data_IF_887366437446
#
_entry.id   IF_887366437446
#
_cell.length_a   1.000
_cell.length_b   1.000
_cell.length_c   1.000
_cell.angle_alpha   90.00
_cell.angle_beta   90.00
_cell.angle_gamma   90.00
#
_symmetry.space_group_name_H-M   'P 1'
#
loop_
_entity.id
_entity.type
_entity.pdbx_description
1 polymer ?
#
# COMPACT_ATOMS: atom_id res chain seq x y z
N UNK A 1 -88.65 13.09 48.13
CA UNK A 1 -87.93 13.53 48.63
C UNK A 1 -86.31 12.60 49.03
N UNK A 2 -85.14 12.65 48.48
CA UNK A 2 -84.22 13.49 48.82
C UNK A 2 -83.14 12.55 50.20
N UNK A 3 -82.33 12.00 50.09
CA UNK A 3 -81.08 12.06 48.99
C UNK A 3 -79.87 11.11 49.25
N UNK A 4 -79.70 10.51 48.39
CA UNK A 4 -78.10 9.43 47.84
C UNK A 4 -77.23 10.39 48.89
N UNK A 5 -76.41 9.59 49.58
CA UNK A 5 -75.12 10.06 50.29
C UNK A 5 -74.16 8.21 50.46
N UNK A 6 -73.67 8.26 50.38
CA UNK A 6 -72.59 7.29 50.66
C UNK A 6 -72.29 5.84 49.48
N UNK A 7 -72.31 6.29 48.13
CA UNK A 7 -71.38 5.51 47.58
C UNK A 7 -70.31 6.45 46.86
N UNK A 8 -69.48 6.99 47.45
CA UNK A 8 -68.27 7.96 46.65
C UNK A 8 -67.19 7.69 47.45
N UNK A 9 -67.34 7.24 48.90
CA UNK A 9 -65.88 7.17 49.29
C UNK A 9 -64.79 5.41 49.23
N UNK A 10 -65.42 4.79 48.31
CA UNK A 10 -64.18 3.98 47.82
C UNK A 10 -63.22 3.98 46.64
N UNK A 11 -64.10 4.86 45.21
CA UNK A 11 -63.67 5.24 43.89
C UNK A 11 -62.22 6.17 43.80
N UNK A 12 -61.66 7.15 45.15
CA UNK A 12 -60.90 8.18 45.33
C UNK A 12 -59.85 7.34 46.05
N UNK A 13 -60.05 6.57 46.35
CA UNK A 13 -58.46 5.26 46.64
C UNK A 13 -58.20 4.37 46.09
N UNK A 14 -59.01 3.84 44.83
CA UNK A 14 -58.21 3.19 43.66
C UNK A 14 -57.47 3.63 42.62
N UNK A 15 -57.49 5.03 42.91
CA UNK A 15 -56.59 5.59 42.15
C UNK A 15 -54.88 6.42 41.91
N UNK A 16 -54.87 5.75 43.37
CA UNK A 16 -53.61 5.89 44.02
C UNK A 16 -52.28 4.87 43.52
N UNK A 17 -52.90 3.51 43.18
CA UNK A 17 -52.13 2.39 42.71
C UNK A 17 -51.48 1.83 41.44
N UNK A 18 -51.09 3.24 40.49
CA UNK A 18 -50.30 3.05 39.20
C UNK A 18 -49.08 3.20 39.53
N UNK A 19 -47.90 2.55 39.84
CA UNK A 19 -46.40 2.45 39.63
C UNK A 19 -46.02 2.86 37.96
N UNK A 20 -46.15 3.54 37.84
CA UNK A 20 -45.76 4.76 36.26
C UNK A 20 -44.78 4.23 36.47
N UNK A 21 -43.53 3.25 36.22
CA UNK A 21 -42.11 3.51 36.42
C UNK A 21 -41.69 3.30 34.69
N UNK A 22 -42.14 3.87 34.18
CA UNK A 22 -40.85 3.78 32.75
C UNK A 22 -40.86 5.25 31.77
N UNK A 23 -40.18 6.58 32.60
CA UNK A 23 -39.97 7.36 31.99
C UNK A 23 -38.38 8.16 32.66
N UNK A 24 -37.82 7.15 33.72
CA UNK A 24 -37.03 8.38 34.23
C UNK A 24 -35.69 7.79 34.42
N UNK A 25 -35.51 6.19 33.69
CA UNK A 25 -34.01 6.02 33.82
C UNK A 25 -33.45 5.99 32.53
N UNK A 26 -33.71 7.16 31.32
CA UNK A 26 -32.86 7.70 30.05
C UNK A 26 -32.77 9.07 30.23
N UNK A 27 -32.81 9.41 31.46
CA UNK A 27 -32.72 11.20 31.00
C UNK A 27 -30.95 11.36 31.61
N UNK A 28 -30.97 10.48 32.23
CA UNK A 28 -29.44 10.26 32.84
C UNK A 28 -28.12 10.33 32.10
N UNK A 29 -28.39 9.10 30.94
CA UNK A 29 -27.66 8.60 29.98
C UNK A 29 -27.43 9.64 28.97
N UNK A 30 -28.09 10.62 28.96
CA UNK A 30 -27.95 11.90 27.63
C UNK A 30 -26.49 12.69 27.98
N UNK A 31 -25.92 13.30 29.29
CA UNK A 31 -25.60 13.41 29.65
C UNK A 31 -23.73 13.46 29.86
N UNK A 32 -23.52 12.41 28.55
CA UNK A 32 -22.15 11.83 28.47
C UNK A 32 -22.10 10.78 27.09
N UNK A 33 -22.93 10.78 26.11
CA UNK A 33 -22.82 10.43 24.94
C UNK A 33 -23.04 11.59 23.55
N UNK A 34 -22.76 12.30 23.30
CA UNK A 34 -22.74 13.74 22.54
C UNK A 34 -23.11 13.12 21.28
N UNK A 35 -22.89 11.88 20.89
CA UNK A 35 -23.01 11.26 20.03
C UNK A 35 -24.29 10.46 19.23
N UNK A 36 -25.05 10.31 20.33
CA UNK A 36 -26.92 10.39 19.91
C UNK A 36 -27.69 10.84 19.55
N UNK A 37 -28.27 10.85 18.49
CA UNK A 37 -29.38 11.73 17.75
C UNK A 37 -30.29 11.72 18.23
N UNK A 38 -30.58 13.23 18.74
CA UNK A 38 -31.99 13.19 19.87
C UNK A 38 -32.63 13.96 18.39
N UNK A 39 -33.75 13.16 17.98
CA UNK A 39 -34.99 13.18 17.30
C UNK A 39 -35.48 11.95 17.02
N UNK A 40 -37.00 11.68 16.37
CA UNK A 40 -37.25 10.43 16.06
C UNK A 40 -36.44 10.12 14.48
N UNK A 41 -35.93 9.01 14.49
CA UNK A 41 -34.89 8.17 13.20
C UNK A 41 -35.52 9.37 12.01
N UNK A 42 -34.43 10.17 11.85
CA UNK A 42 -34.82 11.06 10.26
C UNK A 42 -34.49 9.89 9.61
N UNK A 43 -35.61 9.98 8.53
CA UNK A 43 -35.67 9.16 6.91
C UNK A 43 -34.36 10.11 6.03
N UNK A 44 -33.36 9.92 6.49
CA UNK A 44 -32.22 10.78 5.39
C UNK A 44 -31.57 9.22 4.76
N UNK A 45 -31.30 9.67 3.62
CA UNK A 45 -30.69 8.30 2.94
C UNK A 45 -29.23 8.30 3.82
N UNK A 46 -29.18 6.56 3.66
CA UNK A 46 -27.71 6.52 4.30
C UNK A 46 -26.59 7.27 3.87
N UNK A 47 -25.68 7.53 4.88
CA UNK A 47 -24.80 8.16 3.98
C UNK A 47 -23.30 7.56 4.26
N UNK A 48 -22.37 7.43 3.22
CA UNK A 48 -21.52 6.36 3.24
C UNK A 48 -20.23 7.25 2.97
N UNK A 49 -19.66 7.05 3.71
CA UNK A 49 -17.67 7.49 3.56
C UNK A 49 -16.41 5.99 3.24
N UNK A 50 -15.90 6.74 2.57
CA UNK A 50 -14.88 5.10 2.16
C UNK A 50 -13.23 5.74 2.74
N UNK A 51 -12.90 4.91 3.43
CA UNK A 51 -11.30 5.28 3.48
C UNK A 51 -10.20 3.83 3.04
N UNK A 52 -9.68 4.23 2.23
CA UNK A 52 -9.41 3.40 1.20
C UNK A 52 -7.86 3.58 1.17
N UNK A 53 -7.12 2.14 1.83
CA UNK A 53 -5.71 2.00 1.80
C UNK A 53 -4.91 1.13 0.98
N UNK A 54 -4.01 1.70 0.41
CA UNK A 54 -3.37 0.78 -0.50
C UNK A 54 -2.01 -0.14 0.13
N UNK A 55 -1.95 -1.06 -0.54
CA UNK A 55 -0.76 -1.92 -0.04
C UNK A 55 0.47 -1.14 -0.60
N UNK A 56 1.77 -0.84 -0.20
CA UNK A 56 3.01 -0.64 -0.99
C UNK A 56 3.60 -1.18 -1.57
N UNK A 57 3.24 -2.63 -1.99
CA UNK A 57 3.68 -3.76 -3.05
C UNK A 57 2.41 -4.10 -3.82
N UNK A 58 1.22 -2.50 -4.07
CA UNK A 58 0.47 -2.80 -4.91
C UNK A 58 0.86 -3.45 -6.29
N UNK A 59 -0.03 -4.41 -6.70
CA UNK A 59 -0.51 -4.67 -7.83
C UNK A 59 1.26 -5.23 -8.47
N UNK A 60 2.06 -5.96 -7.97
CA UNK A 60 3.44 -5.53 -8.11
C UNK A 60 3.93 -6.47 -9.33
N UNK A 61 4.57 -6.32 -10.22
CA UNK A 61 5.15 -7.07 -11.14
C UNK A 61 6.00 -8.24 -11.24
N UNK A 62 5.40 -9.70 -11.00
CA UNK A 62 6.11 -10.82 -11.00
C UNK A 62 7.04 -10.64 -11.95
N UNK A 63 7.27 -10.25 -12.87
CA UNK A 63 8.59 -10.48 -13.78
C UNK A 63 9.46 -9.02 -13.62
N UNK A 64 9.24 -7.79 -12.76
CA UNK A 64 10.45 -7.31 -12.07
C UNK A 64 11.70 -7.68 -11.79
N UNK A 65 12.67 -7.37 -12.60
CA UNK A 65 14.19 -8.19 -12.87
C UNK A 65 13.99 -8.02 -11.08
N UNK A 66 14.45 -9.38 -10.28
CA UNK A 66 14.80 -9.83 -9.18
C UNK A 66 16.23 -10.14 -9.66
N UNK A 67 17.54 -8.96 -9.82
CA UNK A 67 18.52 -9.22 -9.59
C UNK A 67 18.55 -9.62 -8.24
N UNK A 68 18.67 -10.72 -7.67
CA UNK A 68 19.15 -11.78 -6.82
C UNK A 68 20.34 -11.09 -6.76
N UNK A 69 20.02 -10.73 -4.82
CA UNK A 69 21.54 -10.49 -4.42
C UNK A 69 21.89 -12.10 -4.12
N UNK A 70 22.71 -12.34 -4.99
CA UNK A 70 23.56 -13.00 -5.16
C UNK A 70 24.40 -12.10 -3.89
N UNK A 71 24.88 -12.91 -2.85
CA UNK A 71 25.57 -12.74 -1.76
C UNK A 71 26.94 -12.16 -2.22
N UNK A 72 27.58 -11.03 -2.54
CA UNK A 72 28.53 -10.48 -2.97
C UNK A 72 30.24 -11.27 -2.77
N UNK A 73 29.89 -12.46 -3.03
CA UNK A 73 30.94 -13.43 -2.74
C UNK A 73 31.48 -14.12 -3.67
N UNK A 74 31.16 -14.15 -4.85
CA UNK A 74 31.79 -14.17 -5.80
C UNK A 74 32.09 -13.08 -7.07
N UNK A 75 32.78 -12.07 -6.61
CA UNK A 75 33.91 -11.13 -8.01
C UNK A 75 35.07 -12.88 -8.72
N UNK A 76 34.51 -12.68 -9.59
CA UNK A 76 35.62 -13.74 -10.37
C UNK A 76 36.51 -13.33 -10.10
N UNK A 77 37.78 -13.87 -9.89
CA UNK A 77 39.31 -13.19 -9.19
C UNK A 77 39.46 -12.58 -10.51
N UNK A 78 39.52 -11.48 -10.55
CA UNK A 78 40.53 -11.04 -11.64
C UNK A 78 41.60 -10.86 -11.35
N UNK A 79 42.93 -10.84 -11.64
CA UNK A 79 44.42 -11.11 -11.59
C UNK A 79 44.74 -9.85 -10.66
N UNK A 80 43.80 -8.72 -10.82
CA UNK A 80 44.39 -7.53 -10.21
C UNK A 80 43.60 -7.54 -8.80
N UNK A 81 41.84 -8.09 -8.85
CA UNK A 81 41.10 -7.41 -7.71
C UNK A 81 41.36 -8.19 -6.39
N UNK A 82 41.49 -7.12 -5.85
CA UNK A 82 41.74 -7.74 -4.39
C UNK A 82 40.51 -7.34 -3.39
N UNK A 83 39.69 -8.06 -2.69
CA UNK A 83 39.13 -7.84 -1.37
C UNK A 83 39.12 -8.02 -0.04
N UNK A 84 38.89 -7.14 1.01
CA UNK A 84 39.35 -6.75 2.07
C UNK A 84 38.29 -6.99 2.84
N UNK A 85 37.73 -7.42 3.66
CA UNK A 85 36.60 -7.86 4.25
C UNK A 85 37.43 -7.82 6.38
N UNK A 86 36.92 -6.98 7.43
CA UNK A 86 37.34 -7.57 8.53
C UNK A 86 36.46 -6.91 9.86
N UNK A 87 35.96 -7.04 10.64
CA UNK A 87 34.70 -7.28 11.95
C UNK A 87 35.25 -6.19 12.73
N UNK A 88 36.34 -5.19 12.45
CA UNK A 88 36.21 -3.86 12.90
C UNK A 88 37.58 -2.96 12.43
N UNK A 89 37.41 -1.89 12.79
CA UNK A 89 38.37 -0.97 12.27
C UNK A 89 39.92 -1.25 12.62
N UNK A 90 40.04 -1.80 13.35
CA UNK A 90 41.67 -1.81 13.96
C UNK A 90 42.34 -3.37 12.99
N UNK A 91 41.74 -4.08 12.59
CA UNK A 91 41.96 -5.35 11.90
C UNK A 91 41.72 -5.05 10.88
N UNK A 92 40.82 -3.83 10.30
CA UNK A 92 40.94 -3.43 8.65
C UNK A 92 42.25 -2.64 8.74
N UNK A 93 42.72 -2.03 9.74
CA UNK A 93 44.17 -1.02 9.58
C UNK A 93 45.29 -2.11 9.03
N UNK A 94 45.16 -2.93 9.81
CA UNK A 94 46.70 -4.21 10.03
C UNK A 94 46.37 -4.93 8.80
N UNK A 95 45.29 -4.98 8.09
CA UNK A 95 45.33 -5.54 6.55
C UNK A 95 45.86 -4.63 5.44
N UNK A 96 44.99 -3.20 5.43
CA UNK A 96 45.71 -2.48 5.03
C UNK A 96 47.22 -2.28 4.84
N UNK A 97 47.86 -2.18 5.94
CA UNK A 97 49.30 -2.01 6.02
C UNK A 97 50.30 -2.79 5.47
N UNK A 98 49.85 -4.38 6.11
CA UNK A 98 50.38 -5.92 5.60
C UNK A 98 50.15 -5.43 3.73
N UNK A 99 48.84 -4.95 3.26
CA UNK A 99 48.94 -5.51 1.53
C UNK A 99 50.03 -4.24 1.31
N UNK A 100 49.65 -2.67 2.08
CA UNK A 100 51.00 -1.91 1.51
C UNK A 100 52.20 -2.79 1.54
N UNK A 101 52.63 -3.23 2.48
CA UNK A 101 54.19 -3.55 2.70
C UNK A 101 54.24 -4.84 1.48
N UNK A 102 53.32 -5.39 1.61
CA UNK A 102 53.41 -6.39 0.14
C UNK A 102 53.61 -5.63 -1.45
N UNK A 103 52.73 -4.90 -1.37
CA UNK A 103 52.85 -4.31 -2.71
C UNK A 103 54.42 -3.32 -2.85
N UNK A 104 55.49 -2.26 -1.80
CA UNK A 104 56.03 -2.13 -2.08
C UNK A 104 57.16 -2.93 -2.06
N UNK A 105 57.36 -4.19 -1.50
CA UNK A 105 58.24 -5.08 -1.03
C UNK A 105 58.14 -5.47 -2.69
N UNK A 106 56.94 -5.98 -3.66
CA UNK A 106 57.01 -6.41 -4.42
C UNK A 106 57.39 -5.22 -6.03
N UNK A 107 56.98 -4.55 -5.80
CA UNK A 107 57.09 -3.27 -6.57
C UNK A 107 57.27 -1.81 -5.79
N UNK A 108 59.20 -2.10 -5.28
CA UNK A 108 59.43 -0.88 -5.32
C UNK A 108 59.24 0.05 -6.33
N UNK A 109 58.87 1.45 -5.45
CA UNK A 109 58.71 2.64 -6.24
C UNK A 109 60.20 2.93 -6.95
N UNK A 110 60.35 2.66 -8.45
CA UNK A 110 61.50 3.93 -9.06
C UNK A 110 60.99 4.97 -9.27
N UNK A 111 61.50 5.91 -8.21
CA UNK A 111 61.60 7.00 -8.55
C UNK A 111 61.89 7.78 -9.95
N UNK A 112 61.68 8.56 -10.98
CA UNK A 112 61.92 8.77 -12.07
C UNK A 112 63.52 9.87 -11.61
N UNK A 113 64.78 8.85 -12.20
CA UNK A 113 65.68 9.73 -12.77
C UNK A 113 66.23 11.06 -12.32
N UNK A 114 67.46 10.40 -11.27
CA UNK A 114 68.37 11.94 -11.48
C UNK A 114 68.70 12.54 -12.34
N UNK A 115 68.88 13.71 -13.39
CA UNK A 115 69.54 13.94 -14.54
C UNK A 115 70.98 14.09 -14.15
N UNK A 116 71.76 13.00 -15.34
CA UNK A 116 72.90 13.26 -15.39
C UNK A 116 73.30 13.98 -16.51
N UNK A 117 73.98 15.19 -16.45
CA UNK A 117 74.17 15.34 -17.86
C UNK A 117 75.39 15.10 -18.91
N UNK A 118 75.39 13.90 -19.06
CA UNK A 118 76.55 13.82 -20.13
C UNK A 118 76.01 11.91 -20.48
N UNK A 119 75.39 12.27 -22.02
CA UNK A 119 75.71 10.87 -22.52
C UNK A 119 75.32 11.24 -23.88
N UNK A 120 75.49 10.67 -25.46
CA UNK A 120 74.92 11.58 -26.55
C UNK A 120 74.85 10.42 -27.32
N UNK A 121 73.59 9.37 -26.62
CA UNK A 121 73.35 7.94 -27.56
C UNK A 121 71.30 8.13 -27.27
N UNK A 122 70.96 8.19 -28.10
CA UNK A 122 69.73 8.17 -28.59
C UNK A 122 68.55 7.74 -27.52
N UNK A 123 67.52 8.92 -26.61
CA UNK A 123 66.66 7.90 -25.67
C UNK A 123 65.80 6.64 -26.50
N UNK A 124 66.11 5.56 -25.41
CA UNK A 124 64.99 4.54 -25.82
C UNK A 124 63.77 4.69 -25.57
N UNK A 125 62.88 4.82 -26.14
CA UNK A 125 61.65 5.34 -26.33
C UNK A 125 61.40 4.24 -25.47
N UNK A 126 60.39 4.49 -24.62
CA UNK A 126 59.51 3.82 -23.41
C UNK A 126 58.72 2.82 -24.45
N UNK A 127 58.72 1.60 -24.75
CA UNK A 127 57.53 0.74 -25.50
C UNK A 127 56.00 1.35 -24.33
N UNK A 128 55.55 2.49 -25.14
CA UNK A 128 54.53 2.74 -25.03
C UNK A 128 53.51 2.75 -25.87
N UNK A 129 52.66 1.64 -26.05
CA UNK A 129 52.27 1.70 -26.85
C UNK A 129 51.25 3.22 -27.60
N UNK A 130 51.48 2.94 -28.90
CA UNK A 130 50.76 4.24 -29.35
C UNK A 130 49.12 4.24 -28.92
N UNK A 131 48.52 4.56 -28.07
CA UNK A 131 47.20 4.86 -27.76
C UNK A 131 47.03 6.08 -28.44
N UNK A 132 46.91 6.44 -29.46
CA UNK A 132 46.08 7.30 -30.24
C UNK A 132 44.64 7.76 -29.71
N UNK A 133 44.71 9.45 -29.58
CA UNK A 133 43.21 9.43 -28.00
C UNK A 133 42.31 9.86 -29.18
N UNK A 134 41.49 8.59 -29.38
CA UNK A 134 39.95 8.60 -30.12
C UNK A 134 39.67 7.04 -30.26
N UNK A 135 40.84 5.91 -29.93
CA UNK A 135 40.46 4.87 -30.41
C UNK A 135 38.93 3.83 -29.04
N UNK A 136 38.35 3.30 -29.33
CA UNK A 136 37.53 2.72 -28.30
C UNK A 136 37.40 1.36 -28.39
N UNK A 137 38.07 0.79 -29.45
CA UNK A 137 38.91 -0.79 -29.37
C UNK A 137 39.92 -1.48 -28.66
N UNK A 138 40.28 -0.49 -27.57
CA UNK A 138 41.60 -1.10 -26.33
C UNK A 138 40.75 -1.92 -25.50
N UNK A 139 40.81 -3.25 -24.95
CA UNK A 139 40.10 -3.81 -24.37
C UNK A 139 40.09 -3.57 -23.01
N UNK A 140 41.53 -2.22 -22.61
CA UNK A 140 41.18 -2.45 -21.46
C UNK A 140 40.89 -1.22 -20.63
N UNK A 141 39.97 -0.79 -21.10
CA UNK A 141 38.76 0.59 -20.44
C UNK A 141 37.64 -0.59 -20.72
N UNK A 142 37.28 -0.81 -19.57
CA UNK A 142 36.11 -1.17 -18.89
C UNK A 142 35.76 -0.12 -18.22
N UNK A 143 34.67 0.49 -18.49
CA UNK A 143 33.60 1.57 -17.79
C UNK A 143 33.15 0.70 -16.91
N UNK A 144 33.65 0.63 -15.61
CA UNK A 144 32.71 -0.47 -14.29
C UNK A 144 31.68 0.89 -13.99
N UNK A 145 30.70 0.82 -14.07
CA UNK A 145 29.71 2.22 -13.42
C UNK A 145 29.57 1.80 -12.43
N UNK A 146 29.94 2.90 -11.47
CA UNK A 146 29.53 2.47 -9.97
C UNK A 146 28.10 1.59 -9.77
N UNK A 147 28.44 0.50 -9.08
CA UNK A 147 27.44 -0.38 -8.91
C UNK A 147 26.25 0.46 -7.88
N UNK A 148 25.03 0.73 -8.54
CA UNK A 148 24.27 1.11 -7.99
C UNK A 148 23.55 0.02 -7.09
N UNK A 149 23.50 0.71 -6.02
CA UNK A 149 23.50 -0.03 -4.97
C UNK A 149 21.70 -0.20 -5.04
N UNK A 150 21.17 -0.71 -5.64
CA UNK A 150 20.25 -1.83 -5.70
C UNK A 150 19.47 -2.10 -4.41
N UNK A 151 18.66 -1.18 -4.09
CA UNK A 151 18.10 -1.05 -2.98
C UNK A 151 17.03 -2.72 -3.20
N UNK A 152 16.58 -3.62 -1.96
CA UNK A 152 15.91 -4.22 -2.37
C UNK A 152 14.87 -4.67 -3.63
N UNK A 153 14.69 -5.69 -4.29
CA UNK A 153 14.01 -6.01 -5.09
C UNK A 153 12.40 -6.64 -4.33
N UNK A 154 11.92 -5.47 -4.01
CA UNK A 154 10.12 -5.41 -4.19
C UNK A 154 10.03 -5.67 -5.20
N UNK A 155 9.11 -6.66 -5.41
CA UNK A 155 8.02 -6.46 -6.83
C UNK A 155 8.10 -4.89 -7.21
N UNK A 156 8.02 -4.36 -8.55
CA UNK A 156 7.75 -2.63 -8.62
C UNK A 156 6.24 -2.61 -8.69
N UNK A 157 5.95 -2.16 -7.62
CA UNK A 157 4.51 -1.81 -7.33
C UNK A 157 3.87 -0.74 -8.43
N UNK A 158 2.59 -1.35 -9.13
CA UNK A 158 2.05 -0.57 -9.89
C UNK A 158 0.68 0.13 -9.37
N UNK A 159 0.36 1.10 -9.91
CA UNK A 159 -1.33 1.86 -9.98
C UNK A 159 -2.34 1.16 -10.73
N UNK A 160 -3.28 1.09 -9.60
CA UNK A 160 -4.37 0.17 -9.91
C UNK A 160 -5.49 0.94 -9.99
N UNK A 161 -6.48 0.82 -10.64
CA UNK A 161 -7.76 1.22 -11.13
C UNK A 161 -8.61 0.52 -9.82
N UNK A 162 -9.53 0.87 -9.00
CA UNK A 162 -10.96 0.27 -8.45
C UNK A 162 -12.46 1.16 -8.64
N UNK A 163 -13.42 0.20 -8.77
CA UNK A 163 -14.34 0.66 -9.32
C UNK A 163 -15.41 0.20 -7.79
N UNK A 164 -15.89 0.87 -6.83
CA UNK A 164 -16.90 1.11 -6.20
C UNK A 164 -18.26 0.98 -6.67
N UNK A 165 -19.35 -0.14 -6.30
CA UNK A 165 -20.35 0.10 -7.13
C UNK A 165 -21.25 -0.19 -5.78
N UNK A 166 -22.63 0.37 -5.72
CA UNK A 166 -23.40 0.28 -5.72
C UNK A 166 -24.53 -0.37 -6.17
N UNK A 167 -25.14 -1.34 -5.75
CA UNK A 167 -26.36 -2.29 -5.66
C UNK A 167 -27.47 -2.79 -5.54
N UNK A 168 -28.34 -2.69 -5.87
CA UNK A 168 -29.59 -3.30 -5.55
C UNK A 168 -29.37 -4.79 -4.81
N UNK A 169 -28.85 -5.85 -5.52
CA UNK A 169 -28.50 -7.27 -4.98
C UNK A 169 -26.88 -7.96 -5.31
N UNK A 170 -26.58 -8.80 -4.98
CA UNK A 170 -25.29 -8.88 -4.75
C UNK A 170 -25.19 -10.30 -5.98
N UNK A 171 -26.00 -10.48 -6.00
CA UNK A 171 -26.37 -12.29 -7.11
C UNK A 171 -25.83 -11.88 -8.17
N UNK A 172 -26.12 -11.29 -8.89
CA UNK A 172 -25.28 -10.90 -10.39
C UNK A 172 -23.94 -10.76 -10.87
N UNK A 173 -23.66 -9.67 -9.50
CA UNK A 173 -22.26 -9.71 -9.48
C UNK A 173 -21.39 -10.85 -8.88
N UNK A 174 -22.04 -11.96 -8.06
CA UNK A 174 -21.13 -13.23 -7.31
C UNK A 174 -21.42 -13.98 -8.28
N UNK A 175 -21.56 -14.37 -9.51
CA UNK A 175 -21.76 -14.62 -10.76
C UNK A 175 -21.24 -14.62 -12.04
N UNK A 176 -20.54 -13.52 -11.69
CA UNK A 176 -20.21 -12.90 -13.24
C UNK A 176 -18.59 -12.95 -13.08
N UNK A 177 -18.21 -13.15 -14.09
CA UNK A 177 -16.26 -13.24 -14.66
C UNK A 177 -15.74 -11.25 -14.55
N UNK A 178 -14.67 -11.48 -14.38
CA UNK A 178 -14.04 -9.92 -14.15
C UNK A 178 -13.94 -9.17 -15.71
N UNK A 179 -13.83 -9.88 -16.68
CA UNK A 179 -13.62 -9.23 -17.95
C UNK A 179 -14.93 -8.74 -18.78
N UNK A 180 -16.01 -9.61 -18.03
CA UNK A 180 -17.34 -8.93 -18.61
C UNK A 180 -17.87 -7.58 -17.85
N UNK A 181 -17.43 -7.44 -16.44
CA UNK A 181 -17.70 -6.08 -15.75
C UNK A 181 -16.55 -5.11 -16.08
N UNK A 182 -15.78 -5.44 -16.70
CA UNK A 182 -14.79 -4.24 -16.93
C UNK A 182 -15.29 -3.98 -18.29
N UNK A 183 -15.65 -4.52 -19.40
CA UNK A 183 -16.50 -3.93 -20.03
C UNK A 183 -17.44 -3.16 -20.14
N UNK A 184 -18.71 -3.16 -19.82
CA UNK A 184 -19.63 -2.80 -19.15
C UNK A 184 -20.41 -3.74 -17.68
N UNK A 185 -20.65 -3.05 -16.99
CA UNK A 185 -20.60 -3.30 -15.48
C UNK A 185 -22.29 -3.30 -15.27
N UNK A 186 -22.75 -2.45 -15.83
CA UNK A 186 -24.39 -2.19 -16.19
C UNK A 186 -24.80 -2.63 -17.06
N UNK A 187 -24.50 -3.00 -18.36
CA UNK A 187 -25.00 -4.17 -19.24
C UNK A 187 -25.46 -5.33 -18.87
N UNK A 188 -23.94 -6.05 -17.44
CA UNK A 188 -23.90 -7.25 -17.15
C UNK A 188 -24.89 -7.48 -15.77
N UNK A 189 -25.16 -6.38 -14.62
CA UNK A 189 -25.54 -6.46 -13.38
C UNK A 189 -26.72 -6.26 -13.35
N UNK A 190 -27.34 -5.68 -15.19
CA UNK A 190 -28.49 -4.92 -15.36
C UNK A 190 -29.58 -4.35 -14.28
N UNK A 191 -30.81 -5.02 -13.79
CA UNK A 191 -31.37 -4.05 -13.29
C UNK A 191 -31.03 -3.95 -11.41
N UNK A 192 -29.92 -4.67 -11.04
CA UNK A 192 -29.11 -4.60 -9.72
C UNK A 192 -27.91 -3.65 -9.50
N UNK A 193 -27.85 -3.15 -11.10
CA UNK A 193 -26.97 -1.75 -11.24
C UNK A 193 -27.66 -0.59 -11.00
N UNK A 194 -26.67 0.43 -9.94
CA UNK A 194 -27.39 1.67 -9.42
C UNK A 194 -26.65 2.87 -9.78
N UNK A 195 -25.38 2.48 -9.48
CA UNK A 195 -24.08 3.61 -9.60
C UNK A 195 -22.77 2.71 -9.40
N UNK A 196 -21.57 3.29 -10.05
CA UNK A 196 -20.51 3.27 -9.74
C UNK A 196 -19.24 3.96 -9.64
N UNK A 197 -18.45 4.39 -8.54
CA UNK A 197 -17.51 4.92 -8.90
C UNK A 197 -15.80 4.90 -9.37
N UNK A 198 -15.49 5.31 -9.83
CA UNK A 198 -14.18 4.82 -10.58
C UNK A 198 -12.82 5.58 -9.75
N UNK A 199 -11.73 4.74 -9.29
CA UNK A 199 -10.79 5.71 -8.43
C UNK A 199 -9.42 4.57 -8.81
N UNK A 200 -8.38 5.76 -9.26
CA UNK A 200 -7.02 5.19 -9.94
C UNK A 200 -5.99 5.27 -8.08
N UNK A 201 -5.69 4.33 -7.50
CA UNK A 201 -4.55 3.80 -6.54
C UNK A 201 -3.19 3.86 -6.80
N UNK A 202 -2.33 4.78 -6.22
CA UNK A 202 -1.23 4.22 -6.08
C UNK A 202 -0.68 3.64 -5.27
N UNK A 203 0.76 2.76 -5.26
CA UNK A 203 1.21 1.99 -4.11
C UNK A 203 1.74 2.25 -2.86
N UNK A 204 1.04 1.93 -1.94
CA UNK A 204 0.88 2.52 -0.23
C UNK A 204 0.46 4.22 -0.42
N UNK A 205 -0.50 4.50 -1.60
CA UNK A 205 -1.77 5.45 -1.22
C UNK A 205 -2.67 5.22 0.15
N UNK A 206 -3.08 6.41 0.57
CA UNK A 206 -4.02 6.41 1.32
C UNK A 206 -5.26 7.27 0.60
N UNK A 207 -6.39 6.78 0.50
CA UNK A 207 -7.72 7.60 0.16
C UNK A 207 -8.61 8.25 0.68
N UNK A 208 -8.90 9.31 0.87
CA UNK A 208 -10.39 9.43 2.11
C UNK A 208 -11.40 10.27 0.88
N UNK A 209 -12.47 9.40 0.98
CA UNK A 209 -14.23 9.51 0.03
C UNK A 209 -14.69 10.28 1.16
N UNK A 210 -15.12 11.71 1.45
CA UNK A 210 -16.26 12.07 2.43
C UNK A 210 -17.62 11.19 2.10
N UNK A 211 -18.19 11.45 3.13
CA UNK A 211 -19.73 10.77 3.54
C UNK A 211 -21.00 11.33 1.91
N UNK A 212 -21.18 10.99 1.41
CA UNK A 212 -22.37 11.21 0.50
C UNK A 212 -23.66 9.83 0.13
N UNK A 213 -24.12 10.60 0.27
CA UNK A 213 -25.69 10.36 0.29
C UNK A 213 -25.75 9.17 -0.69
N UNK A 214 -26.37 7.72 -0.60
CA UNK A 214 -26.53 6.99 -0.96
C UNK A 214 -27.89 6.35 -2.12
N UNK A 215 -28.12 5.54 -3.08
CA UNK A 215 -29.31 5.67 -3.41
C UNK A 215 -30.10 4.94 -2.67
N UNK A 216 -31.68 5.22 -2.78
CA UNK A 216 -32.24 4.26 -1.89
C UNK A 216 -32.59 3.30 -1.75
N UNK A 217 -32.51 2.42 -3.12
CA UNK A 217 -32.45 1.06 -3.62
C UNK A 217 -30.91 0.31 -3.47
N UNK A 218 -29.74 1.19 -2.73
CA UNK A 218 -28.76 0.64 -2.45
C UNK A 218 -28.40 -0.18 -1.53
N UNK A 219 -28.68 -1.55 -1.12
CA UNK A 219 -28.49 -2.64 -0.23
C UNK A 219 -26.66 -3.28 -0.09
N UNK A 220 -26.38 -3.25 -1.13
CA UNK A 220 -24.99 -3.73 -1.04
C UNK A 220 -23.87 -2.57 -1.74
N UNK A 221 -23.05 -2.84 -0.98
CA UNK A 221 -21.87 -2.04 -1.97
C UNK A 221 -20.55 -3.04 -2.37
N UNK A 222 -20.43 -2.49 -3.18
CA UNK A 222 -18.87 -3.72 -3.80
C UNK A 222 -17.87 -3.07 -3.97
N UNK A 223 -16.78 -4.10 -3.81
CA UNK A 223 -15.80 -3.05 -4.67
C UNK A 223 -14.50 -3.92 -5.42
N UNK A 224 -14.53 -3.70 -6.59
CA UNK A 224 -13.71 -4.07 -7.40
C UNK A 224 -12.52 -3.65 -7.69
N UNK A 225 -11.02 -4.15 -7.74
CA UNK A 225 -10.17 -4.03 -8.45
C UNK A 225 -9.67 -4.66 -9.26
N UNK A 226 -8.50 -3.74 -9.94
CA UNK A 226 -8.04 -4.41 -11.65
C UNK A 226 -7.03 -4.67 -11.43
N UNK A 227 -7.04 -6.35 -10.61
CA UNK A 227 -5.89 -6.87 -10.59
C UNK A 227 -5.12 -7.96 -11.54
N UNK A 228 -3.52 -7.48 -12.18
CA UNK A 228 -3.09 -8.28 -13.00
C UNK A 228 -3.12 -9.40 -13.00
N UNK A 229 -3.56 -10.62 -11.75
CA UNK A 229 -3.66 -11.96 -11.57
C UNK A 229 -4.86 -12.05 -11.29
N UNK A 230 -6.06 -11.55 -11.85
CA UNK A 230 -7.35 -11.98 -11.84
C UNK A 230 -7.82 -13.38 -11.00
N UNK A 231 -7.16 -14.59 -11.61
CA UNK A 231 -7.14 -16.14 -11.23
C UNK A 231 -6.99 -16.31 -9.91
N UNK A 232 -5.96 -15.88 -9.21
CA UNK A 232 -5.52 -15.80 -8.19
C UNK A 232 -5.48 -14.82 -6.80
N UNK A 233 -6.00 -13.74 -7.43
CA UNK A 233 -6.96 -12.71 -6.65
C UNK A 233 -8.03 -12.94 -6.22
N UNK A 234 -8.84 -11.90 -4.79
CA UNK A 234 -10.03 -12.25 -4.68
C UNK A 234 -10.39 -10.65 -5.21
N UNK A 235 -10.49 -10.30 -6.22
CA UNK A 235 -10.79 -9.14 -7.00
C UNK A 235 -11.89 -8.22 -6.16
N UNK A 236 -13.05 -8.53 -5.82
CA UNK A 236 -14.25 -8.40 -5.38
C UNK A 236 -14.30 -8.71 -3.95
N UNK A 237 -14.93 -7.55 -3.17
CA UNK A 237 -15.60 -7.99 -1.82
C UNK A 237 -16.68 -6.85 -2.18
N UNK A 238 -17.68 -8.04 -1.33
CA UNK A 238 -19.34 -7.04 -1.38
C UNK A 238 -19.74 -6.74 0.34
N UNK A 239 -20.18 -5.71 0.63
CA UNK A 239 -20.86 -5.16 1.76
C UNK A 239 -22.13 -5.00 1.69
N UNK A 240 -22.93 -5.70 3.10
CA UNK A 240 -24.06 -5.69 2.76
C UNK A 240 -24.53 -4.15 3.67
N UNK A 241 -25.29 -3.48 3.21
CA UNK A 241 -25.71 -1.64 4.16
C UNK A 241 -26.76 -1.51 4.04
N UNK A 242 -27.53 -0.89 5.09
CA UNK A 242 -29.02 -0.68 5.02
C UNK A 242 -28.97 0.97 4.41
N UNK A 243 -30.41 1.25 3.54
CA UNK A 243 -30.28 2.25 2.79
C UNK A 243 -30.83 3.80 3.24
N UNK A 244 -30.84 3.59 4.52
CA UNK A 244 -31.57 3.98 5.38
C UNK A 244 -31.34 4.64 6.69
N UNK A 245 -31.15 5.74 7.21
CA UNK A 245 -30.93 6.36 8.44
C UNK A 245 -29.43 6.12 9.17
N UNK A 246 -28.71 5.82 8.45
CA UNK A 246 -27.06 5.45 8.60
C UNK A 246 -26.35 6.27 8.35
N UNK A 247 -24.83 6.83 8.90
CA UNK A 247 -24.02 7.19 8.36
C UNK A 247 -22.66 6.29 8.95
N UNK A 248 -22.44 5.44 7.53
CA UNK A 248 -20.81 5.09 8.09
C UNK A 248 -19.99 5.42 7.01
N UNK A 249 -18.77 4.35 8.02
CA UNK A 249 -17.79 4.66 7.53
C UNK A 249 -17.35 3.46 6.90
N UNK A 250 -16.72 3.22 5.93
CA UNK A 250 -15.88 1.84 5.05
C UNK A 250 -14.78 1.92 5.15
N UNK A 251 -13.89 0.86 5.33
CA UNK A 251 -13.04 0.98 5.22
C UNK A 251 -12.17 -0.36 3.94
N UNK A 252 -11.59 0.56 3.29
CA UNK A 252 -11.12 -0.74 1.85
C UNK A 252 -10.10 -0.61 2.11
N UNK A 253 -9.54 -1.77 2.41
CA UNK A 253 -7.75 -2.42 2.66
C UNK A 253 -7.55 -3.29 0.94
N UNK A 254 -6.57 -2.55 0.26
CA UNK A 254 -6.15 -3.06 -1.18
C UNK A 254 -4.78 -3.40 -0.84
N UNK A 255 -4.93 -5.10 -1.06
CA UNK A 255 -3.71 -5.69 -0.72
C UNK A 255 -3.18 -6.21 -2.41
N UNK A 256 -1.83 -7.33 -2.24
CA UNK A 256 -1.35 -8.02 -3.60
C UNK A 256 -2.79 -8.59 -3.80
N UNK A 257 -2.89 -9.24 -3.24
CA UNK A 257 -3.92 -10.61 -3.73
C UNK A 257 -5.10 -10.54 -3.63
N UNK A 258 -5.91 -9.86 -2.64
CA UNK A 258 -7.46 -9.82 -1.94
C UNK A 258 -7.23 -8.13 -1.73
N UNK A 259 -8.97 -7.76 -1.83
CA UNK A 259 -9.64 -6.17 -0.91
C UNK A 259 -10.32 -7.15 -0.01
N UNK A 260 -10.04 -5.99 0.91
CA UNK A 260 -11.04 -6.46 2.48
C UNK A 260 -11.56 -5.40 2.17
N UNK A 261 -12.96 -5.67 2.72
CA UNK A 261 -14.00 -4.01 2.88
C UNK A 261 -14.73 -4.21 4.07
N UNK A 262 -14.70 -3.98 5.00
CA UNK A 262 -15.59 -3.39 6.37
C UNK A 262 -16.11 -2.54 6.77
N UNK A 263 -17.11 -2.49 7.49
CA UNK A 263 -17.74 -1.03 8.47
C UNK A 263 -16.43 -1.00 9.54
N UNK A 264 -16.63 0.41 9.48
CA UNK A 264 -15.39 1.06 10.98
C UNK A 264 -16.38 1.21 12.12
N UNK A 265 -15.61 0.45 12.74
CA UNK A 265 -16.66 0.97 14.44
C UNK A 265 -16.07 2.04 15.01
#
# INVERSE_FOLDING_TARGET
MIRQSFLIAPLLVALLGLPGCTSLSRMSQVVMDHSLPIGPPKDHPTEVAFSINASPTLNGNPNSLVLATEADTALEPSPYAVSLSAGDPYALTEKIGALFEYLQAQFPAMSPVEVDEQDDSDPARSPLEESAPGSYDDATVVLTLPRTTTMATEPVATPMAIKILQLRDDSLLRNTVYQLLDEDPAKVLRSTYIRDDDYLLRPGQFKYIPFAAIHAETRFVAVIGDYRGHENASWRQVLRIPPRGRQIMLSVLVNDTHIVLKEED
#
